data_IF_468870344375
#
_entry.id   IF_468870344375
#
_cell.length_a   1.000
_cell.length_b   1.000
_cell.length_c   1.000
_cell.angle_alpha   90.00
_cell.angle_beta   90.00
_cell.angle_gamma   90.00
#
_symmetry.space_group_name_H-M   'P 1'
#
loop_
_entity.id
_entity.type
_entity.pdbx_description
1 polymer ?
#
# COMPACT_ATOMS: atom_id res chain seq x y z
N UNK A 1 -17.20 19.87 4.27
CA UNK A 1 -15.35 19.74 4.03
C UNK A 1 -15.54 20.54 4.07
N UNK A 2 -13.97 21.71 4.41
CA UNK A 2 -13.25 22.38 4.16
C UNK A 2 -11.69 22.21 3.39
N UNK A 3 -11.59 23.12 2.32
CA UNK A 3 -9.98 22.94 1.99
C UNK A 3 -10.21 24.36 1.57
N UNK A 4 -8.77 24.56 1.28
CA UNK A 4 -8.15 25.92 0.97
C UNK A 4 -8.66 27.02 0.22
N UNK A 5 -9.96 26.64 -0.79
CA UNK A 5 -10.66 27.54 -1.42
C UNK A 5 -12.21 27.43 -0.49
N UNK A 6 -12.21 26.96 0.57
CA UNK A 6 -13.73 27.37 0.74
C UNK A 6 -14.33 25.96 1.46
N UNK A 7 -15.49 25.53 1.29
CA UNK A 7 -16.69 24.41 1.70
C UNK A 7 -16.93 23.90 0.83
N UNK A 8 -17.24 22.58 1.04
CA UNK A 8 -18.12 21.83 -0.14
C UNK A 8 -18.98 21.05 0.83
N UNK A 9 -20.54 21.05 0.77
CA UNK A 9 -21.38 20.13 1.31
C UNK A 9 -21.58 19.24 0.25
N UNK A 10 -21.54 18.03 0.72
CA UNK A 10 -21.59 16.69 0.19
C UNK A 10 -22.27 15.58 1.60
N UNK A 11 -22.77 14.85 0.67
CA UNK A 11 -23.47 13.78 1.08
C UNK A 11 -22.81 12.40 1.30
N UNK A 12 -21.67 12.37 0.18
CA UNK A 12 -20.64 11.22 -0.15
C UNK A 12 -18.91 11.95 0.18
N UNK A 13 -17.90 11.65 1.04
CA UNK A 13 -17.25 11.79 0.69
C UNK A 13 -16.02 10.59 0.35
N UNK A 14 -15.39 10.68 -1.11
CA UNK A 14 -14.61 9.71 -1.03
C UNK A 14 -12.67 9.79 -1.20
N UNK A 15 -11.98 9.61 0.06
CA UNK A 15 -10.99 9.83 0.02
C UNK A 15 -10.09 9.26 -0.13
N UNK A 16 -9.18 9.64 -1.74
CA UNK A 16 -8.66 8.20 -2.30
C UNK A 16 -6.98 8.96 -2.58
N UNK A 17 -6.74 9.79 -1.48
CA UNK A 17 -5.33 10.68 -1.52
C UNK A 17 -3.95 9.26 -1.44
N UNK A 18 -4.08 8.17 -1.66
CA UNK A 18 -3.22 7.47 -1.82
C UNK A 18 -2.43 6.94 -0.66
N UNK A 19 -0.58 7.04 -0.83
CA UNK A 19 -0.16 6.44 0.67
C UNK A 19 1.26 7.74 0.35
N UNK A 20 1.32 7.27 1.90
CA UNK A 20 2.48 8.12 2.16
C UNK A 20 3.64 6.98 3.00
N UNK A 21 5.22 7.48 2.79
CA UNK A 21 5.92 6.60 3.66
C UNK A 21 5.82 6.41 5.03
N UNK A 22 6.35 5.54 5.61
CA UNK A 22 5.71 5.52 7.33
C UNK A 22 7.05 7.04 7.52
N UNK A 23 6.67 7.72 8.71
CA UNK A 23 7.41 8.78 9.20
C UNK A 23 8.89 8.47 9.73
N UNK A 24 8.83 6.89 9.86
CA UNK A 24 9.93 6.32 10.58
C UNK A 24 11.59 6.69 9.77
N UNK A 25 11.04 6.73 8.08
CA UNK A 25 12.10 7.05 7.72
C UNK A 25 13.02 8.16 7.63
N UNK A 26 12.12 9.60 8.61
CA UNK A 26 12.82 10.72 8.75
C UNK A 26 14.05 10.18 10.22
N UNK A 27 14.00 9.34 10.37
CA UNK A 27 14.90 8.75 11.16
C UNK A 27 16.38 8.75 10.69
N UNK A 28 16.26 8.01 9.26
CA UNK A 28 17.27 7.70 8.62
C UNK A 28 17.89 9.36 8.10
N UNK A 29 18.90 9.79 8.13
CA UNK A 29 19.95 10.54 7.50
C UNK A 29 19.63 10.46 5.86
N UNK A 30 18.90 10.53 5.27
CA UNK A 30 18.25 10.31 4.02
C UNK A 30 17.25 11.44 3.65
N UNK A 31 18.13 12.02 2.04
CA UNK A 31 16.82 12.79 1.09
C UNK A 31 15.69 11.89 0.96
N UNK A 32 14.64 12.69 1.08
CA UNK A 32 13.27 12.15 1.32
C UNK A 32 12.86 12.90 -0.15
N UNK A 33 11.64 12.28 -1.12
CA UNK A 33 10.93 12.50 -2.13
C UNK A 33 9.40 13.55 -1.09
N UNK A 34 8.85 14.08 -1.89
CA UNK A 34 7.21 14.52 -1.80
C UNK A 34 6.35 13.76 -0.80
N UNK A 35 6.64 12.71 -1.27
CA UNK A 35 5.73 11.39 -0.56
C UNK A 35 6.47 10.69 0.68
N UNK A 36 7.99 11.41 1.30
CA UNK A 36 8.55 11.07 2.53
C UNK A 36 9.24 9.11 1.60
N UNK A 37 8.94 9.00 0.74
CA UNK A 37 10.15 8.02 0.44
C UNK A 37 11.35 8.54 0.35
N UNK A 38 12.46 7.50 0.63
CA UNK A 38 13.55 7.77 0.92
C UNK A 38 14.56 7.61 -0.30
N UNK A 39 15.45 8.43 -1.06
CA UNK A 39 15.52 8.46 -1.84
C UNK A 39 17.06 7.59 -1.73
N UNK A 40 16.71 6.26 -2.73
CA UNK A 40 17.97 5.52 -2.75
C UNK A 40 18.61 5.19 -4.12
N UNK A 41 20.05 4.77 -3.76
CA UNK A 41 20.82 4.16 -5.20
C UNK A 41 20.28 3.06 -5.66
N UNK A 42 20.98 3.01 -7.03
CA UNK A 42 20.68 2.01 -8.08
C UNK A 42 20.19 0.12 -7.31
N UNK A 43 21.33 0.50 -6.22
CA UNK A 43 21.18 -0.65 -5.59
C UNK A 43 20.50 -0.96 -4.51
N UNK A 44 19.69 -0.08 -4.16
CA UNK A 44 18.57 0.44 -2.66
C UNK A 44 18.96 0.49 -2.15
N UNK A 45 20.55 1.31 -1.35
CA UNK A 45 21.17 1.15 -0.24
C UNK A 45 21.08 2.71 -0.13
N UNK A 46 21.35 3.29 0.81
CA UNK A 46 21.47 4.87 0.86
C UNK A 46 22.78 5.39 0.27
N UNK A 47 22.68 6.85 -0.33
CA UNK A 47 23.64 7.75 -0.59
C UNK A 47 24.63 7.63 0.44
N UNK A 48 24.61 7.77 2.05
CA UNK A 48 25.29 8.14 2.94
C UNK A 48 25.82 6.65 3.65
N UNK A 49 24.85 5.45 3.67
CA UNK A 49 25.02 4.61 4.67
C UNK A 49 24.96 3.33 3.36
N UNK A 50 25.83 2.68 2.97
CA UNK A 50 26.10 1.97 1.64
C UNK A 50 25.57 0.23 2.59
N UNK A 51 25.60 0.30 3.88
CA UNK A 51 25.23 -1.05 4.45
C UNK A 51 23.41 -0.75 4.81
N UNK A 52 23.16 0.63 4.63
CA UNK A 52 21.37 0.35 5.06
C UNK A 52 20.50 0.11 3.50
N UNK A 53 19.53 -0.39 3.37
CA UNK A 53 19.09 -0.75 2.33
C UNK A 53 17.49 -0.27 2.56
N UNK A 54 16.88 0.59 1.84
CA UNK A 54 15.07 0.78 1.96
C UNK A 54 14.49 0.39 0.78
N UNK A 55 13.74 -0.50 0.96
CA UNK A 55 12.84 -1.23 -0.44
C UNK A 55 11.21 -0.77 0.18
N UNK A 56 10.57 -1.44 -0.94
CA UNK A 56 9.43 -1.18 -1.25
C UNK A 56 8.74 0.37 -1.12
N UNK A 57 7.67 0.60 -0.46
CA UNK A 57 6.75 1.73 -0.58
C UNK A 57 7.68 2.95 0.44
N UNK A 58 8.61 2.78 1.08
CA UNK A 58 10.11 3.33 1.56
C UNK A 58 10.76 3.90 0.67
N UNK A 59 10.73 3.69 -0.25
CA UNK A 59 11.69 3.56 -1.41
C UNK A 59 11.69 4.39 -2.35
N UNK A 60 12.26 5.69 -2.70
CA UNK A 60 12.13 6.20 -4.41
C UNK A 60 13.22 5.58 -5.20
N UNK A 61 12.20 5.01 -6.11
CA UNK A 61 13.47 3.92 -7.29
C UNK A 61 12.95 4.48 -8.57
N UNK A 62 13.89 4.27 -9.37
CA UNK A 62 13.59 5.08 -10.97
C UNK A 62 13.53 3.64 -11.55
N UNK A 63 12.73 3.60 -12.59
CA UNK A 63 13.04 2.70 -13.73
C UNK A 63 14.03 3.12 -14.80
N UNK A 64 14.59 2.56 -15.58
CA UNK A 64 15.91 2.97 -16.53
C UNK A 64 15.21 4.12 -17.45
N UNK A 65 14.06 4.31 -17.69
CA UNK A 65 13.25 5.67 -18.23
C UNK A 65 14.00 6.84 -17.33
N UNK A 66 13.93 7.11 -16.37
CA UNK A 66 13.84 7.72 -14.94
C UNK A 66 12.87 8.27 -14.66
N UNK A 67 11.98 7.18 -14.92
CA UNK A 67 10.43 7.45 -14.31
C UNK A 67 10.53 6.68 -12.92
N UNK A 68 9.67 7.15 -11.74
CA UNK A 68 9.62 6.82 -10.77
C UNK A 68 8.50 5.34 -10.58
N UNK A 69 9.23 4.98 -9.82
CA UNK A 69 8.48 3.39 -9.53
C UNK A 69 7.39 3.43 -8.80
N UNK A 70 6.14 2.94 -8.86
CA UNK A 70 4.65 2.77 -8.54
C UNK A 70 5.33 1.77 -7.01
N UNK A 71 4.25 2.89 -5.51
CA UNK A 71 4.40 2.00 -4.24
C UNK A 71 3.28 0.89 -5.08
N UNK A 72 3.43 0.03 -4.87
CA UNK A 72 3.21 -1.69 -4.97
C UNK A 72 3.53 -2.51 -4.67
N UNK A 73 3.05 -4.10 -4.38
CA UNK A 73 3.89 -5.18 -4.07
C UNK A 73 4.59 -6.25 -4.76
N UNK A 74 4.84 -5.91 -6.37
CA UNK A 74 5.14 -6.21 -7.54
C UNK A 74 6.63 -6.00 -7.40
N UNK A 75 6.71 -4.27 -7.14
CA UNK A 75 7.92 -3.68 -7.09
C UNK A 75 8.43 -3.81 -5.76
N UNK A 76 7.88 -3.83 -4.55
CA UNK A 76 8.41 -4.09 -2.96
C UNK A 76 8.86 -5.68 -3.11
N UNK A 77 8.77 -6.91 -4.12
CA UNK A 77 9.14 -8.67 -3.52
C UNK A 77 9.95 -8.40 -4.48
N UNK A 78 10.02 -7.78 -5.12
CA UNK A 78 11.56 -7.58 -6.69
C UNK A 78 12.74 -7.42 -5.71
N UNK A 79 12.62 -6.42 -4.87
CA UNK A 79 13.56 -4.84 -4.44
C UNK A 79 14.23 -6.40 -3.43
N UNK A 80 13.28 -6.70 -2.26
CA UNK A 80 12.95 -7.72 -1.61
C UNK A 80 14.30 -8.91 -1.86
N UNK A 81 13.99 -9.40 -3.03
CA UNK A 81 14.46 -10.06 -3.70
C UNK A 81 16.02 -10.18 -4.24
N UNK A 82 15.93 -8.81 -4.86
CA UNK A 82 17.18 -8.12 -5.56
C UNK A 82 18.54 -7.65 -4.25
N UNK A 83 18.34 -7.19 -2.71
CA UNK A 83 18.49 -7.11 -1.53
C UNK A 83 18.95 -8.63 -0.52
N UNK A 84 17.88 -9.49 -0.71
CA UNK A 84 18.32 -10.98 -0.82
C UNK A 84 19.33 -11.21 -1.11
N UNK A 85 19.67 -11.20 -2.21
CA UNK A 85 20.99 -11.74 -3.20
C UNK A 85 21.89 -11.08 -3.43
N UNK A 86 21.73 -9.84 -2.96
CA UNK A 86 23.02 -8.87 -2.57
C UNK A 86 23.67 -8.95 -0.95
N UNK A 87 22.86 -9.43 -0.16
CA UNK A 87 23.08 -10.29 1.31
C UNK A 87 23.53 -11.30 1.12
N UNK A 88 23.27 -11.96 0.53
CA UNK A 88 23.20 -13.58 0.30
C UNK A 88 25.02 -13.78 -0.76
N UNK A 89 25.59 -12.95 -0.85
CA UNK A 89 26.77 -12.95 -1.93
C UNK A 89 26.40 -13.62 -3.36
N UNK A 90 25.43 -13.45 -3.80
CA UNK A 90 24.74 -13.52 -5.09
C UNK A 90 24.59 -12.80 -5.85
N UNK A 91 25.03 -11.40 -5.50
CA UNK A 91 25.34 -10.18 -6.20
C UNK A 91 26.54 -9.57 -5.73
N UNK A 92 26.68 -8.59 -6.68
CA UNK A 92 28.15 -7.71 -6.16
C UNK A 92 27.66 -6.21 -5.73
N UNK A 93 27.80 -5.84 -4.74
CA UNK A 93 27.18 -4.59 -4.38
C UNK A 93 28.23 -3.45 -5.46
N UNK A 94 27.39 -2.17 -5.78
CA UNK A 94 28.36 -1.50 -6.43
C UNK A 94 28.30 -1.28 -8.31
N UNK A 95 28.08 -3.08 -8.37
CA UNK A 95 27.92 -3.77 -9.73
C UNK A 95 26.89 -3.59 -10.01
N UNK A 96 25.73 -4.85 -9.42
CA UNK A 96 24.72 -5.39 -9.83
C UNK A 96 23.47 -4.06 -9.05
N UNK A 97 22.74 -3.36 -10.47
CA UNK A 97 21.61 -2.71 -10.13
C UNK A 97 20.65 -3.47 -10.08
N UNK A 98 19.33 -2.64 -9.19
CA UNK A 98 18.14 -2.66 -9.35
C UNK A 98 17.53 -2.81 -10.94
N UNK A 99 16.56 -3.91 -11.62
CA UNK A 99 15.93 -3.55 -12.68
C UNK A 99 14.79 -4.05 -12.31
N UNK A 100 13.70 -3.15 -12.38
CA UNK A 100 12.17 -3.89 -12.11
C UNK A 100 11.55 -4.51 -13.49
N UNK A 101 10.81 -5.36 -13.23
CA UNK A 101 10.29 -6.24 -14.39
C UNK A 101 9.02 -6.06 -14.46
N UNK A 102 8.23 -5.29 -15.29
CA UNK A 102 6.74 -5.05 -14.92
C UNK A 102 5.99 -6.40 -15.18
N UNK A 103 5.15 -6.87 -14.86
CA UNK A 103 4.37 -8.56 -14.92
C UNK A 103 2.85 -7.75 -15.07
N UNK A 104 2.41 -6.39 -15.34
CA UNK A 104 1.55 -5.87 -15.56
C UNK A 104 0.73 -5.67 -14.33
N UNK A 105 -0.28 -5.20 -14.49
CA UNK A 105 -1.46 -4.66 -13.51
C UNK A 105 -2.47 -5.34 -13.26
N UNK A 106 -3.19 -5.38 -11.99
CA UNK A 106 -5.08 -5.99 -12.22
C UNK A 106 -5.27 -5.28 -11.04
N UNK A 107 -6.69 -5.15 -11.22
CA UNK A 107 -7.33 -4.81 -9.30
C UNK A 107 -8.95 -5.52 -9.75
N UNK A 108 -9.31 -5.49 -8.34
CA UNK A 108 -10.80 -6.06 -8.29
C UNK A 108 -11.70 -4.59 -8.05
N UNK A 109 -12.37 -4.19 -8.68
CA UNK A 109 -13.63 -3.18 -8.46
C UNK A 109 -14.94 -4.23 -7.43
N UNK A 110 -15.35 -5.27 -7.62
CA UNK A 110 -15.96 -6.13 -6.76
C UNK A 110 -16.44 -7.39 -6.88
N UNK A 111 -17.40 -7.60 -6.40
CA UNK A 111 -17.68 -9.65 -6.71
C UNK A 111 -17.39 -9.80 -7.98
N UNK A 112 -16.86 -10.78 -8.59
CA UNK A 112 -16.88 -11.32 -9.55
C UNK A 112 -16.61 -10.40 -10.99
N UNK A 113 -15.71 -9.24 -10.38
CA UNK A 113 -15.90 -7.84 -11.68
C UNK A 113 -14.23 -7.37 -10.98
N UNK A 114 -13.43 -7.78 -11.62
CA UNK A 114 -11.65 -6.91 -12.11
C UNK A 114 -11.41 -6.46 -13.53
N UNK A 115 -10.36 -5.44 -13.15
CA UNK A 115 -9.52 -5.36 -14.74
C UNK A 115 -8.35 -5.98 -14.77
N UNK A 116 -7.16 -6.37 -15.57
CA UNK A 116 -6.06 -6.80 -15.89
C UNK A 116 -5.51 -6.67 -16.88
N UNK A 117 -4.36 -5.89 -16.96
CA UNK A 117 -3.70 -5.45 -17.95
C UNK A 117 -2.62 -6.71 -18.05
N UNK A 118 -1.98 -7.60 -18.79
CA UNK A 118 -0.80 -8.45 -18.31
C UNK A 118 0.18 -7.83 -19.65
N UNK A 119 1.10 -7.46 -19.84
CA UNK A 119 2.09 -7.28 -20.71
C UNK A 119 0.96 -6.66 -22.14
N UNK A 120 0.05 -5.88 -21.93
CA UNK A 120 -0.94 -5.56 -23.02
C UNK A 120 -1.99 -6.21 -23.42
N UNK A 121 -2.15 -7.54 -23.21
CA UNK A 121 -3.27 -8.09 -23.22
C UNK A 121 -4.53 -7.45 -22.04
N UNK A 122 -5.37 -6.90 -22.12
CA UNK A 122 -6.57 -6.58 -21.48
C UNK A 122 -7.24 -7.46 -21.25
N UNK A 123 -8.14 -7.56 -19.97
CA UNK A 123 -8.90 -8.51 -19.38
C UNK A 123 -9.97 -7.85 -18.86
N UNK A 124 -11.23 -7.68 -18.74
CA UNK A 124 -12.50 -7.56 -17.73
C UNK A 124 -13.32 -8.54 -17.12
N UNK A 125 -13.99 -7.93 -16.12
CA UNK A 125 -15.60 -8.49 -15.51
C UNK A 125 -14.77 -9.97 -15.34
N UNK A 126 -15.39 -10.93 -14.92
CA UNK A 126 -15.18 -12.67 -14.22
C UNK A 126 -14.19 -13.13 -14.60
N UNK A 127 -13.76 -12.82 -16.16
CA UNK A 127 -12.22 -13.74 -16.21
C UNK A 127 -11.09 -12.77 -16.10
N UNK A 128 -11.47 -11.40 -15.91
CA UNK A 128 -10.10 -10.89 -14.84
C UNK A 128 -10.28 -11.37 -13.70
N UNK A 129 -11.07 -11.61 -13.16
CA UNK A 129 -11.43 -11.83 -11.28
C UNK A 129 -10.83 -13.32 -11.29
N UNK A 130 -11.38 -14.15 -12.03
CA UNK A 130 -10.41 -15.25 -11.92
C UNK A 130 -9.37 -15.45 -12.19
N UNK A 131 -8.79 -15.05 -13.03
CA UNK A 131 -7.04 -14.87 -12.90
C UNK A 131 -6.71 -13.87 -12.31
N UNK A 132 -7.16 -12.86 -11.53
CA UNK A 132 -6.55 -12.19 -10.35
C UNK A 132 -6.71 -13.50 -8.92
N UNK A 133 -7.50 -13.60 -9.07
CA UNK A 133 -8.53 -15.06 -7.45
C UNK A 133 -6.85 -16.03 -7.82
N UNK A 134 -7.16 -16.64 -8.97
CA UNK A 134 -5.81 -17.65 -9.00
C UNK A 134 -4.06 -17.06 -8.84
N UNK A 135 -4.03 -16.08 -9.65
CA UNK A 135 -2.57 -15.29 -9.11
C UNK A 135 -2.59 -15.07 -7.24
N UNK A 136 -3.33 -14.49 -6.89
CA UNK A 136 -2.86 -13.96 -5.84
C UNK A 136 -3.22 -15.06 -5.10
N UNK A 137 -3.45 -15.90 -4.80
CA UNK A 137 -3.23 -17.27 -4.22
C UNK A 137 -2.21 -18.47 -4.38
N UNK A 138 -1.53 -18.02 -5.97
CA UNK A 138 -0.16 -18.43 -6.03
C UNK A 138 0.67 -17.90 -5.41
N UNK A 139 0.44 -16.59 -5.24
CA UNK A 139 1.60 -15.36 -4.82
C UNK A 139 1.65 -15.75 -3.09
N UNK A 140 0.71 -15.92 -2.63
CA UNK A 140 0.73 -16.91 -0.75
C UNK A 140 1.73 -17.41 -0.73
N UNK A 141 2.56 -17.38 0.24
CA UNK A 141 3.45 -18.00 1.03
C UNK A 141 3.47 -19.05 1.78
N UNK A 142 3.27 -20.08 1.48
CA UNK A 142 3.33 -20.99 2.46
C UNK A 142 1.88 -22.19 1.55
N UNK A 143 1.77 -23.48 1.81
CA UNK A 143 0.87 -24.02 0.94
C UNK A 143 -0.58 -24.43 1.75
N UNK A 144 -0.15 -24.72 3.21
CA UNK A 144 -1.30 -24.32 3.67
C UNK A 144 -1.45 -23.05 3.80
N UNK A 145 -1.23 -22.11 3.58
CA UNK A 145 -2.04 -20.95 3.96
C UNK A 145 -2.43 -20.78 2.40
N UNK A 146 -2.42 -20.56 1.40
CA UNK A 146 -2.89 -20.78 0.36
C UNK A 146 -4.08 -21.79 0.17
N UNK A 147 -4.07 -23.25 0.32
CA UNK A 147 -5.54 -23.77 0.68
C UNK A 147 -6.50 -23.21 2.22
N UNK A 148 -6.02 -22.32 2.92
CA UNK A 148 -6.76 -21.80 3.48
C UNK A 148 -7.65 -21.07 3.20
N UNK A 149 -7.03 -19.65 2.77
CA UNK A 149 -7.44 -18.82 2.17
C UNK A 149 -8.59 -18.81 0.59
N UNK A 150 -8.22 -20.40 0.70
CA UNK A 150 -8.86 -20.46 -1.35
C UNK A 150 -10.34 -21.39 -0.38
N UNK A 151 -10.20 -22.16 0.78
CA UNK A 151 -11.26 -22.41 0.88
C UNK A 151 -12.58 -21.40 1.93
N UNK A 152 -11.62 -20.28 2.15
CA UNK A 152 -12.69 -18.77 2.94
C UNK A 152 -12.49 -18.18 1.96
N UNK A 153 -12.17 -18.02 0.80
CA UNK A 153 -12.80 -17.04 -0.23
C UNK A 153 -13.82 -18.30 -0.97
N UNK A 154 -13.95 -19.24 -1.15
CA UNK A 154 -14.90 -20.24 -1.66
C UNK A 154 -16.60 -20.12 -0.68
N UNK A 155 -16.14 -19.77 0.81
CA UNK A 155 -17.00 -19.67 1.80
C UNK A 155 -18.01 -18.26 1.41
N UNK A 156 -16.97 -16.85 1.83
CA UNK A 156 -17.27 -15.67 1.42
C UNK A 156 -17.90 -15.36 0.33
N UNK A 157 -17.93 -16.30 -0.62
CA UNK A 157 -18.04 -15.91 -2.16
C UNK A 157 -20.01 -16.31 -1.90
N UNK A 158 -19.93 -17.98 -1.45
CA UNK A 158 -21.54 -18.27 -1.27
C UNK A 158 -22.19 -17.62 -0.35
N UNK A 159 -21.44 -17.39 1.00
CA UNK A 159 -22.31 -17.12 2.04
C UNK A 159 -22.41 -15.53 2.33
N UNK A 160 -21.98 -15.14 1.59
CA UNK A 160 -22.52 -13.33 1.06
C UNK A 160 -21.69 -12.63 2.39
N UNK A 161 -21.15 -13.02 3.35
CA UNK A 161 -20.46 -12.03 4.43
C UNK A 161 -19.38 -11.43 4.62
N UNK A 162 -19.31 -10.26 4.69
CA UNK A 162 -18.00 -9.44 4.44
C UNK A 162 -17.04 -10.08 5.68
N UNK A 163 -15.85 -10.55 5.69
CA UNK A 163 -15.06 -11.33 6.52
C UNK A 163 -14.15 -10.26 6.52
N UNK A 164 -14.24 -9.03 6.26
CA UNK A 164 -13.44 -7.82 6.88
C UNK A 164 -13.76 -6.90 7.84
N UNK A 165 -13.10 -6.75 8.74
CA UNK A 165 -12.86 -5.66 10.30
C UNK A 165 -12.50 -4.81 9.99
N UNK A 166 -13.28 -3.49 9.71
CA UNK A 166 -12.48 -2.65 10.25
C UNK A 166 -11.55 -2.05 11.54
N UNK A 167 -10.38 -2.11 11.58
CA UNK A 167 -9.73 -2.26 12.34
C UNK A 167 -9.30 -0.80 13.25
N UNK A 168 -10.05 0.25 13.35
CA UNK A 168 -9.24 1.35 13.96
C UNK A 168 -8.56 1.37 14.83
N UNK A 169 -7.55 1.35 15.18
CA UNK A 169 -6.40 2.00 15.89
C UNK A 169 -6.43 3.52 16.72
N UNK A 170 -7.45 3.67 17.73
CA UNK A 170 -8.02 5.75 18.02
C UNK A 170 -6.24 5.80 18.43
N UNK A 171 -5.09 4.79 19.39
CA UNK A 171 -4.17 5.18 19.82
C UNK A 171 -3.26 5.80 19.15
N UNK A 172 -3.25 5.78 17.49
CA UNK A 172 -2.55 6.89 16.73
C UNK A 172 -2.86 7.95 16.07
N UNK A 173 -3.82 8.51 16.90
CA UNK A 173 -3.83 9.54 16.15
C UNK A 173 -4.01 10.55 17.02
N UNK A 174 -2.73 10.98 17.66
CA UNK A 174 -2.79 12.29 18.85
C UNK A 174 -3.06 13.58 18.04
N UNK A 175 -2.64 13.42 16.78
CA UNK A 175 -3.26 14.51 15.99
C UNK A 175 -4.61 14.68 15.46
N UNK A 176 -5.47 14.07 15.25
CA UNK A 176 -6.63 14.16 14.46
C UNK A 176 -7.96 14.54 15.72
N UNK A 177 -7.48 15.56 16.48
CA UNK A 177 -8.57 16.13 17.21
C UNK A 177 -10.32 16.42 16.11
N UNK A 178 -10.70 15.49 15.68
CA UNK A 178 -11.89 15.33 14.75
C UNK A 178 -12.35 15.22 16.09
N UNK A 179 -13.31 16.75 17.13
CA UNK A 179 -14.28 16.27 18.06
C UNK A 179 -15.38 15.43 17.56
N UNK A 180 -15.57 14.71 17.86
CA UNK A 180 -17.23 13.45 17.72
C UNK A 180 -17.99 14.90 18.21
N UNK A 181 -18.67 14.86 17.08
CA UNK A 181 -19.96 15.75 17.17
C UNK A 181 -21.73 15.53 18.44
N UNK A 182 -21.27 14.47 18.95
CA UNK A 182 -21.74 14.24 20.46
C UNK A 182 -21.46 14.23 21.39
N UNK A 183 -19.80 15.45 21.30
CA UNK A 183 -18.95 15.52 22.48
C UNK A 183 -19.62 17.11 23.08
N UNK A 184 -20.72 17.42 22.34
CA UNK A 184 -21.49 18.75 22.05
C UNK A 184 -22.51 18.72 23.21
N UNK A 185 -22.99 17.59 23.11
CA UNK A 185 -24.43 17.71 24.27
C UNK A 185 -24.38 17.08 25.40
N UNK A 186 -22.86 16.99 26.35
CA UNK A 186 -22.71 16.92 27.81
C UNK A 186 -22.45 17.90 28.58
N UNK A 187 -22.36 18.94 27.47
CA UNK A 187 -21.52 20.61 28.60
C UNK A 187 -22.85 21.72 28.52
N UNK A 188 -24.08 21.53 28.71
CA UNK A 188 -24.94 22.28 28.57
C UNK A 188 -25.93 21.72 29.59
N UNK A 189 -25.73 21.19 30.79
CA UNK A 189 -26.96 20.87 31.95
C UNK A 189 -26.52 21.07 33.35
N UNK A 190 -25.32 21.83 33.25
CA UNK A 190 -25.42 22.66 34.50
C UNK A 190 -25.29 24.16 34.77
N UNK A 191 -26.27 24.58 34.69
CA UNK A 191 -26.15 26.20 35.11
C UNK A 191 -27.31 26.48 34.85
N UNK A 192 -28.82 26.11 35.27
CA UNK A 192 -29.80 27.19 36.04
C UNK A 192 -30.23 26.31 37.32
N UNK A 193 -29.56 27.12 38.59
CA UNK A 193 -30.65 27.18 39.35
C UNK A 193 -30.83 28.63 40.00
N UNK A 194 -31.41 29.26 39.86
CA UNK A 194 -31.98 30.48 40.40
C UNK A 194 -32.97 31.42 39.33
#
# INVERSE_FOLDING_TARGET
MFYEGGEIESYNIIWAAGIVANPIVKMLDAELDRNNRVIVKEDLSLPKHENIYVIGDAAHTKNKQGQVLPSIAPVATQQGQFVGKLLAGRYTKGKDVFKYKDKGSMATIGKAKAVADIRGFKFSGFTAWMLWSVIHILYLIDFRNRFHVFIEWIWYYFAGKRGVRLITDRSSCEHCSIKDPQDKESVNVQGVKK
#
